data_IF_900239957450
#
_entry.id   IF_900239957450
#
_cell.length_a   1.000
_cell.length_b   1.000
_cell.length_c   1.000
_cell.angle_alpha   90.00
_cell.angle_beta   90.00
_cell.angle_gamma   90.00
#
_symmetry.space_group_name_H-M   'P 1'
#
loop_
_entity.id
_entity.type
_entity.pdbx_description
1 polymer ?
#
# COMPACT_ATOMS: atom_id res chain seq x y z
N UNK A 1 20.78 -19.48 6.43
CA UNK A 1 19.58 -19.71 5.61
C UNK A 1 17.76 -19.43 5.80
N UNK A 2 17.67 -19.66 7.00
CA UNK A 2 16.50 -19.95 7.73
C UNK A 2 16.29 -17.88 7.17
N UNK A 3 17.00 -17.32 7.68
CA UNK A 3 16.85 -15.84 7.79
C UNK A 3 16.42 -15.22 6.32
N UNK A 4 16.69 -16.11 5.34
CA UNK A 4 16.78 -15.69 3.49
C UNK A 4 15.46 -16.34 2.92
N UNK A 5 14.88 -17.54 3.74
CA UNK A 5 13.98 -18.22 3.49
C UNK A 5 12.32 -17.04 3.78
N UNK A 6 12.74 -16.97 5.45
CA UNK A 6 11.79 -16.09 6.34
C UNK A 6 11.26 -14.78 5.32
N UNK A 7 12.72 -13.81 5.02
CA UNK A 7 12.38 -12.62 4.08
C UNK A 7 11.76 -13.05 2.44
N UNK A 8 12.64 -13.97 2.40
CA UNK A 8 11.56 -14.32 0.83
C UNK A 8 9.60 -14.27 1.09
N UNK A 9 9.59 -15.20 2.02
CA UNK A 9 8.36 -15.45 2.07
C UNK A 9 7.44 -14.36 2.65
N UNK A 10 8.23 -13.30 3.29
CA UNK A 10 7.64 -11.91 3.83
C UNK A 10 7.50 -10.93 2.54
N UNK A 11 8.45 -10.76 1.30
CA UNK A 11 8.50 -10.63 0.18
C UNK A 11 7.39 -11.09 -0.88
N UNK A 12 6.94 -12.64 -0.98
CA UNK A 12 5.88 -12.86 -1.47
C UNK A 12 4.23 -12.65 -0.62
N UNK A 13 4.41 -12.54 0.12
CA UNK A 13 3.06 -12.06 1.28
C UNK A 13 2.65 -10.95 0.72
N UNK A 14 4.00 -9.96 0.84
CA UNK A 14 3.90 -8.72 0.69
C UNK A 14 2.96 -8.27 -1.16
N UNK A 15 4.09 -9.13 -2.16
CA UNK A 15 3.37 -9.22 -3.58
C UNK A 15 1.70 -9.42 -3.44
N UNK A 16 1.05 -10.50 -2.96
CA UNK A 16 0.18 -10.91 -2.90
C UNK A 16 -1.29 -10.05 -2.11
N UNK A 17 -0.54 -9.40 -1.00
CA UNK A 17 -1.34 -8.46 -0.40
C UNK A 17 -1.55 -7.18 -1.82
N UNK A 18 -0.45 -6.91 -2.17
CA UNK A 18 -0.85 -5.43 -2.84
C UNK A 18 -1.66 -6.26 -4.10
N UNK A 19 -1.69 -6.86 -4.53
CA UNK A 19 -2.64 -7.79 -5.69
C UNK A 19 -3.88 -7.82 -5.19
N UNK A 20 -4.34 -8.11 -4.03
CA UNK A 20 -5.61 -8.27 -3.08
C UNK A 20 -5.81 -6.56 -3.16
N UNK A 21 -4.73 -5.56 -2.69
CA UNK A 21 -5.82 -3.95 -2.12
C UNK A 21 -5.61 -3.74 -3.81
N UNK A 22 -4.79 -3.80 -4.84
CA UNK A 22 -5.01 -3.08 -6.26
C UNK A 22 -6.53 -3.43 -6.83
N UNK A 23 -6.60 -4.77 -7.22
CA UNK A 23 -7.79 -5.37 -7.16
C UNK A 23 -9.15 -4.60 -6.86
N UNK A 24 -9.48 -4.97 -5.23
CA UNK A 24 -10.47 -4.65 -4.45
C UNK A 24 -10.35 -3.35 -4.71
N UNK A 25 -9.16 -2.29 -4.25
CA UNK A 25 -9.93 -1.06 -4.29
C UNK A 25 -9.93 -0.47 -5.59
N UNK A 26 -9.61 -1.09 -6.67
CA UNK A 26 -9.54 -0.59 -7.94
C UNK A 26 -11.44 -0.75 -8.13
N UNK A 27 -12.10 -1.77 -7.50
CA UNK A 27 -13.02 -2.39 -7.94
C UNK A 27 -14.09 -1.47 -6.99
N UNK A 28 -13.50 -0.68 -5.70
CA UNK A 28 -14.59 0.37 -5.22
C UNK A 28 -14.24 1.39 -5.28
N UNK A 29 -13.51 2.02 -5.86
CA UNK A 29 -12.74 3.65 -5.59
C UNK A 29 -14.11 4.64 -6.36
N UNK A 30 -14.66 4.19 -7.16
CA UNK A 30 -15.63 4.87 -7.92
C UNK A 30 -17.52 4.92 -7.32
N UNK A 31 -17.14 4.03 -6.23
CA UNK A 31 -18.69 4.13 -5.36
C UNK A 31 -18.84 5.43 -4.90
N UNK A 32 -19.95 6.22 -4.86
CA UNK A 32 -20.44 7.03 -3.96
C UNK A 32 -21.70 6.75 -2.98
N UNK A 33 -21.77 7.51 -1.99
CA UNK A 33 -22.86 7.33 -1.16
C UNK A 33 -23.60 9.41 -1.23
N UNK A 34 -24.80 8.71 -1.96
CA UNK A 34 -25.67 10.11 -2.10
C UNK A 34 -25.35 10.71 -3.22
N UNK A 35 -24.08 10.12 -4.05
CA UNK A 35 -23.52 10.83 -4.71
C UNK A 35 -22.56 12.11 -4.67
N UNK A 36 -22.61 12.10 -3.45
CA UNK A 36 -21.60 13.25 -2.71
C UNK A 36 -20.45 12.97 -2.08
N UNK A 37 -20.37 11.50 -1.27
CA UNK A 37 -19.54 11.08 -0.59
C UNK A 37 -18.63 10.11 -0.96
N UNK A 38 -17.70 10.43 -1.27
CA UNK A 38 -16.77 9.11 -2.05
C UNK A 38 -16.20 7.97 -1.15
N UNK A 39 -17.65 7.29 -0.64
CA UNK A 39 -16.75 5.83 0.18
C UNK A 39 -15.88 5.50 -0.01
N UNK A 40 -16.13 4.76 -1.61
CA UNK A 40 -15.57 3.67 -2.30
C UNK A 40 -13.70 4.36 -2.26
N UNK A 41 -13.38 5.60 -2.31
CA UNK A 41 -12.03 6.10 -2.52
C UNK A 41 -11.86 6.00 -0.94
N UNK A 42 -12.50 6.38 0.49
CA UNK A 42 -11.94 6.27 1.48
C UNK A 42 -11.70 4.64 2.06
N UNK A 43 -12.72 3.38 1.68
CA UNK A 43 -12.33 2.47 2.08
C UNK A 43 -11.56 2.01 1.07
N UNK A 44 -10.75 2.37 -0.08
CA UNK A 44 -9.52 1.74 -1.02
C UNK A 44 -8.89 2.34 -0.37
N UNK A 45 -8.60 3.68 -0.06
CA UNK A 45 -7.48 4.39 1.11
C UNK A 45 -7.29 3.71 2.14
N UNK A 46 -8.04 3.51 3.02
CA UNK A 46 -7.94 2.76 4.51
C UNK A 46 -7.93 1.48 4.44
N UNK A 47 -7.81 0.51 3.00
CA UNK A 47 -7.49 -0.54 2.88
C UNK A 47 -5.80 -0.87 2.43
N UNK A 48 -5.65 0.17 1.72
CA UNK A 48 -3.75 0.39 1.55
C UNK A 48 -3.37 0.84 2.55
N UNK A 49 -3.66 1.74 3.76
CA UNK A 49 -3.50 2.29 4.74
C UNK A 49 -3.01 0.88 5.77
N UNK A 50 -4.31 -0.14 6.01
CA UNK A 50 -4.50 -0.68 7.00
C UNK A 50 -3.48 -1.76 6.43
N UNK A 51 -3.56 -2.54 5.36
CA UNK A 51 -2.61 -3.42 5.01
C UNK A 51 -0.95 -2.97 5.25
N UNK A 52 -0.68 -1.66 4.74
CA UNK A 52 0.66 -1.20 4.63
C UNK A 52 1.29 -1.18 6.30
N UNK A 53 0.24 -0.91 7.32
CA UNK A 53 0.71 -1.20 9.22
C UNK A 53 1.05 -2.25 9.18
N UNK A 54 -0.09 -3.14 8.81
CA UNK A 54 -0.01 -4.35 8.92
C UNK A 54 1.33 -4.96 8.66
N UNK A 55 1.69 -4.78 7.14
CA UNK A 55 3.07 -5.77 6.87
C UNK A 55 4.06 -4.55 7.72
N UNK A 56 4.11 -3.61 8.01
CA UNK A 56 5.07 -2.82 8.92
C UNK A 56 5.34 -3.33 9.94
N UNK A 57 4.01 -3.68 10.85
CA UNK A 57 4.26 -4.21 12.89
C UNK A 57 4.65 -5.79 12.50
N UNK A 58 4.25 -6.39 11.66
CA UNK A 58 4.37 -7.77 11.43
C UNK A 58 6.03 -8.40 11.18
N UNK A 59 6.55 -6.59 10.11
CA UNK A 59 7.95 -7.37 9.01
C UNK A 59 9.04 -6.75 10.43
N UNK A 60 10.12 -7.16 10.56
CA UNK A 60 11.35 -7.31 11.52
C UNK A 60 12.43 -6.03 10.33
N UNK A 61 12.24 -6.19 9.18
CA UNK A 61 13.02 -5.47 8.12
C UNK A 61 12.19 -4.67 7.05
N UNK A 62 12.80 -3.56 6.27
CA UNK A 62 11.81 -2.41 5.54
C UNK A 62 11.41 -3.30 4.22
N UNK A 63 12.01 -4.74 3.46
CA UNK A 63 11.49 -4.90 1.98
C UNK A 63 10.29 -5.54 2.40
N UNK A 64 9.58 -5.83 2.91
CA UNK A 64 8.31 -6.08 2.32
C UNK A 64 7.24 -4.82 2.04
N UNK A 65 7.48 -3.91 3.50
CA UNK A 65 6.95 -2.91 2.80
C UNK A 65 7.12 -2.00 1.30
N UNK A 66 8.38 -2.21 1.08
CA UNK A 66 8.63 -1.49 -0.30
C UNK A 66 8.31 -2.54 -1.15
N UNK A 67 8.58 -3.72 -1.20
CA UNK A 67 7.98 -4.72 -2.36
C UNK A 67 6.42 -4.09 -2.35
N UNK A 68 5.63 -4.19 -1.28
CA UNK A 68 3.91 -3.96 -1.74
C UNK A 68 3.69 -2.16 -2.09
N UNK A 69 4.71 -1.41 -1.88
CA UNK A 69 4.55 -0.19 -2.11
C UNK A 69 4.89 -0.38 -3.56
N UNK A 70 6.04 -0.34 -4.12
CA UNK A 70 6.54 -0.98 -5.50
C UNK A 70 5.31 -1.57 -6.41
N UNK A 71 4.75 -2.84 -5.79
CA UNK A 71 4.02 -3.69 -6.45
C UNK A 71 2.39 -3.03 -6.51
N UNK A 72 1.73 -2.19 -5.35
CA UNK A 72 0.61 -1.21 -5.79
C UNK A 72 0.74 -0.56 -6.66
N UNK A 73 1.97 0.25 -6.85
CA UNK A 73 2.18 1.27 -7.63
C UNK A 73 1.88 0.83 -9.14
N UNK A 74 2.57 -0.12 -9.29
CA UNK A 74 3.10 -0.88 -10.92
C UNK A 74 1.75 -1.66 -11.25
N UNK A 75 1.12 -2.16 -10.25
CA UNK A 75 -0.40 -2.71 -10.81
C UNK A 75 -1.74 -1.56 -10.95
N UNK A 76 -1.53 -0.19 -9.82
CA UNK A 76 -2.40 0.86 -10.11
C UNK A 76 -1.48 0.94 -11.23
N UNK A 77 -0.81 1.46 -11.80
CA UNK A 77 -0.32 1.84 -13.06
C UNK A 77 -0.55 1.03 -14.09
N UNK A 78 -0.48 -0.16 -14.17
CA UNK A 78 -1.15 -1.39 -14.92
C UNK A 78 -2.82 -0.66 -15.27
N UNK A 79 -3.56 -0.66 -13.96
CA UNK A 79 -4.40 -0.52 -14.30
C UNK A 79 -5.46 0.76 -15.01
N UNK A 80 -4.37 1.51 -14.53
CA UNK A 80 -4.73 3.27 -15.65
C UNK A 80 -3.98 3.18 -16.93
N UNK A 81 -3.91 1.67 -17.81
CA UNK A 81 -3.79 1.96 -18.77
C UNK A 81 -4.71 1.68 -19.83
N UNK A 82 -5.09 2.16 -20.69
CA UNK A 82 -5.97 1.77 -21.94
C UNK A 82 -5.60 0.15 -22.23
N UNK A 83 -6.41 -0.71 -21.88
CA UNK A 83 -6.61 -1.99 -22.53
C UNK A 83 -7.95 -2.13 -23.26
N UNK A 84 -8.04 -1.58 -24.53
CA UNK A 84 -9.03 -1.78 -25.58
C UNK A 84 -9.75 -0.57 -25.12
N UNK A 85 -10.64 -0.46 -24.88
CA UNK A 85 -11.51 0.73 -24.86
C UNK A 85 -11.87 1.51 -23.76
N UNK A 86 -12.12 0.87 -22.44
CA UNK A 86 -11.92 1.23 -21.13
C UNK A 86 -11.06 1.25 -20.04
N UNK A 87 -11.23 2.42 -19.22
CA UNK A 87 -9.64 1.91 -18.18
C UNK A 87 -10.27 1.95 -16.95
N UNK A 88 -9.90 0.56 -16.60
CA UNK A 88 -10.39 0.45 -14.55
C UNK A 88 -10.21 1.69 -14.00
N UNK A 89 -9.24 2.48 -13.94
CA UNK A 89 -8.83 3.41 -13.69
C UNK A 89 -9.02 4.95 -14.53
N UNK A 90 -10.09 5.46 -14.55
CA UNK A 90 -10.32 6.80 -15.40
C UNK A 90 -9.66 8.06 -15.07
N UNK A 91 -9.26 8.62 -15.92
CA UNK A 91 -8.54 9.82 -15.46
C UNK A 91 -9.37 11.33 -15.22
N UNK A 92 -9.89 10.74 -13.84
CA UNK A 92 -11.32 11.61 -13.11
C UNK A 92 -10.77 11.49 -11.95
N UNK A 93 -11.62 12.36 -10.72
CA UNK A 93 -11.11 12.74 -9.36
C UNK A 93 -10.67 11.54 -8.84
N UNK A 94 -11.43 10.87 -8.71
CA UNK A 94 -11.80 9.38 -8.00
C UNK A 94 -11.00 8.71 -8.55
N UNK A 95 -10.48 8.64 -9.29
CA UNK A 95 -9.44 7.94 -9.93
C UNK A 95 -7.75 8.22 -9.39
N UNK A 96 -7.93 10.04 -9.70
CA UNK A 96 -6.53 10.07 -8.88
C UNK A 96 -6.51 10.08 -7.43
N UNK A 97 -7.66 10.52 -6.93
CA UNK A 97 -7.96 10.45 -5.65
C UNK A 97 -6.92 8.70 -5.17
N UNK A 98 -7.85 7.75 -5.49
CA UNK A 98 -7.19 6.55 -5.84
C UNK A 98 -5.88 6.09 -6.10
N UNK A 99 -5.41 6.70 -7.15
CA UNK A 99 -3.45 6.15 -7.68
C UNK A 99 -2.77 6.80 -7.00
N UNK A 100 -2.81 8.40 -6.92
CA UNK A 100 -2.10 8.78 -6.36
C UNK A 100 -1.98 8.43 -4.29
N UNK A 101 -3.32 8.46 -3.98
CA UNK A 101 -3.48 8.53 -2.42
C UNK A 101 -3.11 7.10 -2.23
N UNK A 102 -3.10 6.18 -2.96
CA UNK A 102 -2.53 4.43 -2.67
C UNK A 102 -0.86 4.47 -2.57
N UNK A 103 -0.82 5.25 -3.55
CA UNK A 103 1.22 5.71 -4.05
C UNK A 103 1.35 6.42 -2.68
N UNK A 104 1.38 7.61 -2.24
CA UNK A 104 1.33 8.44 -1.33
C UNK A 104 1.03 7.73 -0.25
N UNK A 105 0.06 6.90 0.83
CA UNK A 105 0.25 5.85 1.71
C UNK A 105 1.37 4.74 2.03
N UNK A 106 1.08 4.08 0.55
CA UNK A 106 2.46 3.02 0.89
C UNK A 106 3.65 3.23 1.17
N UNK A 107 3.59 4.32 -0.10
CA UNK A 107 5.62 4.55 0.50
C UNK A 107 5.71 5.50 1.75
N UNK A 108 4.62 6.39 2.27
CA UNK A 108 5.06 6.98 3.73
C UNK A 108 5.03 5.69 4.54
N UNK A 109 4.15 4.62 4.94
CA UNK A 109 4.47 3.48 5.63
C UNK A 109 5.55 3.10 5.97
N UNK A 110 6.36 2.90 4.49
CA UNK A 110 6.96 1.70 4.22
C UNK A 110 8.39 2.68 4.93
N UNK A 111 8.55 4.03 4.26
CA UNK A 111 9.52 5.15 4.59
C UNK A 111 9.57 5.52 5.96
N UNK A 112 8.30 5.21 6.59
CA UNK A 112 7.81 5.75 8.03
C UNK A 112 9.33 5.69 8.79
N UNK A 113 10.21 6.14 9.77
CA UNK A 113 11.21 5.72 10.36
C UNK A 113 10.60 4.56 12.01
N UNK A 114 11.71 3.54 11.47
CA UNK A 114 11.14 2.76 13.22
C UNK A 114 12.03 2.99 13.59
N UNK A 115 10.96 4.03 15.21
CA UNK A 115 12.17 4.33 16.63
C UNK A 115 11.60 2.99 17.29
N UNK A 116 13.08 2.87 17.88
CA UNK A 116 12.82 1.91 18.74
C UNK A 116 12.80 2.60 20.33
N UNK A 117 11.92 1.36 20.96
CA UNK A 117 12.12 2.41 22.41
C UNK A 117 13.06 2.81 23.31
N UNK A 118 14.28 1.76 22.44
CA UNK A 118 15.57 2.23 23.19
C UNK A 118 16.07 4.13 22.74
N UNK A 119 16.07 4.22 21.35
CA UNK A 119 15.65 5.29 20.92
C UNK A 119 14.73 6.65 21.48
N UNK A 120 13.52 6.51 22.11
CA UNK A 120 12.39 6.82 22.74
C UNK A 120 12.99 7.12 24.13
N UNK A 121 13.60 6.41 24.96
CA UNK A 121 14.22 6.64 26.13
C UNK A 121 15.71 7.54 26.28
N UNK A 122 15.75 7.65 24.79
CA UNK A 122 17.43 8.97 24.96
C UNK A 122 18.24 7.86 25.17
N UNK A 123 18.28 6.83 25.28
CA UNK A 123 19.57 6.12 25.44
C UNK A 123 20.45 5.79 24.25
N UNK A 124 21.63 6.65 24.23
CA UNK A 124 22.09 7.00 22.80
C UNK A 124 23.58 5.93 23.18
N UNK A 125 23.34 5.31 23.99
CA UNK A 125 24.94 4.07 24.36
C UNK A 125 25.16 3.54 23.41
N UNK A 126 26.18 2.84 22.97
CA UNK A 126 26.56 2.51 21.60
C UNK A 126 26.49 0.75 22.29
N UNK A 127 26.26 -0.30 21.63
CA UNK A 127 26.41 -1.48 22.04
C UNK A 127 27.59 -1.89 21.35
#
# INVERSE_FOLDING_TARGET
>A
MESKKRVLGKNISAVLKAATVAVFGTILHQSFLFDQFPIGSVLSLGLVLLVALQIRTASGFKSPNLVFAFVTLGLIFLFSQSFWQDKMIPANQAGFIWSYGAAVLAFAVAMWPRISSKQWRGDSRPS
#
